data_IF_722884780009
#
_entry.id   IF_722884780009
#
_cell.length_a   1.000
_cell.length_b   1.000
_cell.length_c   1.000
_cell.angle_alpha   90.00
_cell.angle_beta   90.00
_cell.angle_gamma   90.00
#
_symmetry.space_group_name_H-M   'P 1'
#
loop_
_entity.id
_entity.type
_entity.pdbx_description
1 polymer ?
#
# COMPACT_ATOMS: atom_id res chain seq x y z
N UNK A 1 -21.14 21.09 8.43
CA UNK A 1 -20.87 21.17 6.91
C UNK A 1 -21.28 22.54 6.69
N UNK A 2 -22.28 22.98 6.31
CA UNK A 2 -22.97 24.40 5.23
C UNK A 2 -22.38 25.45 5.81
N UNK A 3 -22.15 25.55 7.20
CA UNK A 3 -21.79 26.57 7.60
C UNK A 3 -20.12 27.09 7.91
N UNK A 4 -19.32 25.95 7.61
CA UNK A 4 -18.21 26.56 7.33
C UNK A 4 -17.35 26.47 5.83
N UNK A 5 -18.13 25.75 5.38
CA UNK A 5 -17.91 25.89 3.55
C UNK A 5 -18.20 27.58 3.17
N UNK A 6 -18.84 28.42 3.58
CA UNK A 6 -18.58 29.62 3.55
C UNK A 6 -17.57 30.58 3.93
N UNK A 7 -16.73 29.64 4.77
CA UNK A 7 -15.72 30.20 5.54
C UNK A 7 -14.82 29.83 4.53
N UNK A 8 -14.76 29.07 3.51
CA UNK A 8 -13.26 27.94 2.71
C UNK A 8 -13.38 29.10 1.67
N UNK A 9 -14.42 28.83 1.02
CA UNK A 9 -14.67 29.31 0.04
C UNK A 9 -14.03 30.49 -0.95
N UNK A 10 -13.73 31.38 0.37
CA UNK A 10 -12.72 32.87 0.02
C UNK A 10 -11.31 31.95 0.24
N UNK A 11 -10.94 31.10 0.28
CA UNK A 11 -9.12 30.33 0.49
C UNK A 11 -9.47 29.80 -0.50
N UNK A 12 -9.39 29.97 -2.19
CA UNK A 12 -9.88 28.61 -3.20
C UNK A 12 -8.36 29.58 -4.29
N UNK A 13 -7.75 30.57 -3.09
CA UNK A 13 -6.24 31.15 -3.98
C UNK A 13 -4.94 30.06 -3.88
N UNK A 14 -4.04 29.72 -4.82
CA UNK A 14 -2.79 29.25 -4.29
C UNK A 14 -1.99 29.75 -3.67
N UNK A 15 -1.44 29.06 -3.15
CA UNK A 15 -0.11 29.43 -1.84
C UNK A 15 -1.22 30.82 -0.42
N UNK A 16 -1.72 29.75 0.20
CA UNK A 16 -2.67 30.38 0.98
C UNK A 16 -1.76 30.00 2.57
N UNK A 17 -1.42 31.01 3.29
CA UNK A 17 -1.22 30.43 4.98
C UNK A 17 -2.57 30.22 5.68
N UNK A 18 -2.47 29.25 5.97
CA UNK A 18 -3.91 29.01 7.29
C UNK A 18 -2.98 28.65 8.52
N UNK A 19 -3.40 29.63 9.49
CA UNK A 19 -2.50 29.65 10.89
C UNK A 19 -3.24 29.54 12.17
N UNK A 20 -3.30 28.96 13.46
CA UNK A 20 -3.80 28.85 14.53
C UNK A 20 -5.21 28.13 14.40
N UNK A 21 -5.38 27.04 13.41
CA UNK A 21 -6.39 25.91 13.42
C UNK A 21 -5.70 25.23 14.03
N UNK A 22 -7.09 24.21 15.08
CA UNK A 22 -6.81 23.21 15.84
C UNK A 22 -6.72 21.63 14.72
N UNK A 23 -6.53 20.99 14.75
CA UNK A 23 -6.41 19.34 14.04
C UNK A 23 -7.85 19.30 13.32
N UNK A 24 -8.73 19.14 14.40
CA UNK A 24 -9.99 19.20 13.71
C UNK A 24 -10.30 19.78 12.64
N UNK A 25 -10.57 21.23 12.90
CA UNK A 25 -11.01 22.76 12.06
C UNK A 25 -10.04 22.36 10.60
N UNK A 26 -8.68 22.03 10.75
CA UNK A 26 -7.81 21.61 9.78
C UNK A 26 -8.55 20.51 8.85
N UNK A 27 -8.79 19.34 9.59
CA UNK A 27 -9.65 18.29 8.60
C UNK A 27 -11.13 18.71 8.13
N UNK A 28 -11.47 19.88 8.76
CA UNK A 28 -12.87 20.22 8.20
C UNK A 28 -12.91 20.81 6.92
N UNK A 29 -11.58 21.61 7.33
CA UNK A 29 -11.34 22.10 5.59
C UNK A 29 -10.38 21.51 4.77
N UNK A 30 -9.94 20.48 5.07
CA UNK A 30 -9.12 19.34 3.98
C UNK A 30 -10.10 18.68 4.22
N UNK A 31 -11.41 18.00 4.50
CA UNK A 31 -12.53 17.54 3.84
C UNK A 31 -13.31 18.07 2.70
N UNK A 32 -13.73 19.25 3.05
CA UNK A 32 -14.42 20.63 2.40
C UNK A 32 -13.44 20.49 1.26
N UNK A 33 -12.39 20.70 0.73
CA UNK A 33 -11.77 20.95 -0.24
C UNK A 33 -11.38 19.09 -1.06
N UNK A 34 -11.16 18.15 -0.23
CA UNK A 34 -11.86 17.03 -0.93
C UNK A 34 -13.11 16.63 -1.67
N UNK A 35 -13.73 16.68 -1.01
CA UNK A 35 -15.24 16.72 -1.74
C UNK A 35 -15.49 17.50 -2.72
N UNK A 36 -15.05 18.53 -2.58
CA UNK A 36 -15.47 20.03 -3.87
C UNK A 36 -14.67 19.91 -4.82
N UNK A 37 -13.15 19.55 -4.74
CA UNK A 37 -12.62 19.43 -5.92
C UNK A 37 -12.23 18.37 -6.77
N UNK A 38 -12.62 17.05 -5.94
CA UNK A 38 -12.80 15.83 -6.11
C UNK A 38 -11.40 15.53 -6.77
N UNK A 39 -10.25 15.95 -6.20
CA UNK A 39 -8.86 15.64 -6.44
C UNK A 39 -8.26 14.71 -5.32
N UNK A 40 -6.74 13.94 -5.39
CA UNK A 40 -5.96 13.45 -4.39
C UNK A 40 -5.14 14.92 -3.66
N UNK A 41 -5.18 14.93 -2.47
CA UNK A 41 -4.40 15.59 -1.84
C UNK A 41 -3.19 15.12 -0.98
N UNK A 42 -2.12 15.34 -1.30
CA UNK A 42 -0.88 15.17 -0.06
C UNK A 42 -0.64 16.48 1.08
N UNK A 43 -0.83 15.51 1.90
CA UNK A 43 -0.69 16.23 3.11
C UNK A 43 0.51 15.71 3.92
N UNK A 44 1.82 16.63 3.88
CA UNK A 44 3.25 16.44 4.50
C UNK A 44 2.95 17.60 5.97
N UNK A 45 3.32 16.47 7.10
CA UNK A 45 3.52 16.60 8.70
C UNK A 45 5.15 16.88 8.67
N UNK A 46 4.93 17.42 10.28
CA UNK A 46 6.60 17.53 10.36
C UNK A 46 7.29 16.73 10.73
N UNK A 47 6.17 15.43 11.32
CA UNK A 47 7.12 14.15 11.92
C UNK A 47 5.82 13.06 11.92
N UNK A 48 6.42 12.07 11.30
CA UNK A 48 5.67 10.78 11.74
C UNK A 48 5.04 10.62 12.32
N UNK A 49 5.25 10.82 13.89
CA UNK A 49 4.00 11.12 15.20
C UNK A 49 2.93 11.84 14.65
N UNK A 50 2.97 13.12 13.85
CA UNK A 50 1.37 13.83 13.50
C UNK A 50 0.88 13.51 12.33
N UNK A 51 1.56 12.97 11.59
CA UNK A 51 1.31 11.81 10.34
C UNK A 51 0.21 11.27 10.30
N UNK A 52 0.56 10.13 11.85
CA UNK A 52 -0.32 9.41 11.89
C UNK A 52 -1.25 9.53 12.76
N UNK A 53 -1.28 10.68 13.66
CA UNK A 53 -2.53 11.59 14.63
C UNK A 53 -3.63 12.06 13.42
N UNK A 54 -3.08 13.18 12.41
CA UNK A 54 -3.34 13.45 11.81
C UNK A 54 -4.48 12.79 10.86
N UNK A 55 -3.75 11.45 10.13
CA UNK A 55 -4.32 10.37 9.17
C UNK A 55 -5.72 9.74 10.18
N UNK A 56 -5.61 9.23 11.68
CA UNK A 56 -6.18 8.51 11.89
C UNK A 56 -7.47 9.50 12.55
N UNK A 57 -7.67 10.83 12.54
CA UNK A 57 -8.48 11.85 12.70
C UNK A 57 -9.40 12.21 11.23
N UNK A 58 -8.64 11.74 10.20
CA UNK A 58 -9.17 11.85 8.98
C UNK A 58 -9.91 10.44 9.16
N UNK A 59 -9.64 9.66 9.16
CA UNK A 59 -10.06 8.15 9.06
C UNK A 59 -11.38 8.11 9.55
N UNK A 60 -11.64 8.46 10.44
CA UNK A 60 -13.52 9.05 10.73
C UNK A 60 -14.01 9.88 10.17
N UNK A 61 -13.41 10.38 8.97
CA UNK A 61 -14.74 10.82 7.91
C UNK A 61 -14.52 10.47 6.79
N UNK A 62 -13.35 9.81 6.48
CA UNK A 62 -13.29 8.94 5.17
C UNK A 62 -12.77 7.74 5.03
N UNK A 63 -12.85 6.83 4.69
CA UNK A 63 -11.48 5.28 4.33
C UNK A 63 -10.85 5.88 2.66
N UNK A 64 -10.87 6.64 2.08
CA UNK A 64 -9.87 6.92 0.95
C UNK A 64 -8.43 7.86 1.96
N UNK A 65 -8.09 7.39 3.19
CA UNK A 65 -7.03 8.34 3.72
C UNK A 65 -5.40 7.08 3.65
N UNK A 66 -4.56 7.24 3.20
CA UNK A 66 -3.37 6.27 3.27
C UNK A 66 -2.60 7.35 4.33
N UNK A 67 -1.66 6.46 4.99
CA UNK A 67 -0.29 6.78 4.74
C UNK A 67 0.59 6.57 4.39
N UNK A 68 1.98 7.33 4.07
CA UNK A 68 3.32 6.89 3.64
C UNK A 68 4.30 7.34 4.68
N UNK A 69 4.39 6.16 5.43
CA UNK A 69 5.39 6.44 6.21
C UNK A 69 6.85 6.13 6.08
N UNK A 70 7.76 6.77 6.33
CA UNK A 70 9.62 6.17 6.43
C UNK A 70 9.58 6.44 7.88
N UNK A 71 11.38 5.62 8.09
CA UNK A 71 11.63 5.43 9.51
C UNK A 71 12.46 6.91 9.20
N UNK A 72 12.71 7.26 10.45
CA UNK A 72 13.80 8.66 10.24
C UNK A 72 15.18 8.04 10.62
N UNK A 73 16.11 8.84 10.52
CA UNK A 73 17.55 8.39 9.55
C UNK A 73 18.49 7.70 10.47
N UNK A 74 18.23 8.33 12.07
CA UNK A 74 18.72 7.50 13.18
C UNK A 74 18.35 6.10 13.28
N UNK A 75 16.89 5.69 13.07
CA UNK A 75 16.89 4.32 12.98
C UNK A 75 17.26 3.70 12.24
N UNK A 76 17.00 4.57 10.64
CA UNK A 76 17.71 3.56 9.53
C UNK A 76 19.17 3.46 9.66
N UNK A 77 20.01 3.78 10.33
CA UNK A 77 21.14 3.66 10.22
C UNK A 77 21.43 2.26 11.63
N UNK A 78 20.66 2.19 12.58
CA UNK A 78 20.71 1.58 13.46
C UNK A 78 20.35 0.01 14.12
N UNK A 79 19.22 0.56 12.77
CA UNK A 79 18.12 -1.36 12.73
C UNK A 79 17.89 -1.06 11.16
N UNK A 80 16.96 -2.36 11.00
CA UNK A 80 16.77 -2.99 9.61
C UNK A 80 15.54 -2.06 9.88
N UNK A 81 15.43 -1.44 8.33
CA UNK A 81 13.98 -1.01 7.89
C UNK A 81 12.58 -1.46 8.37
N UNK A 82 11.38 -0.94 9.32
CA UNK A 82 10.53 -1.48 9.57
C UNK A 82 9.76 -2.42 8.68
N UNK A 83 9.29 -3.88 8.59
CA UNK A 83 9.05 -4.49 7.68
C UNK A 83 7.91 -4.19 7.35
N UNK A 84 6.40 -3.33 8.44
CA UNK A 84 5.57 -2.51 8.40
C UNK A 84 5.34 -1.90 7.76
N UNK A 85 6.31 -0.63 7.90
CA UNK A 85 6.83 0.63 7.10
C UNK A 85 7.11 0.35 5.33
N UNK A 86 7.71 -0.73 4.94
CA UNK A 86 7.92 -0.69 3.56
C UNK A 86 6.44 -1.32 3.35
N UNK A 87 5.49 -2.26 3.76
CA UNK A 87 4.15 -2.82 3.42
C UNK A 87 3.34 -1.84 3.15
N UNK A 88 3.37 -0.38 4.26
CA UNK A 88 2.01 0.17 4.68
C UNK A 88 2.72 1.23 3.47
N UNK A 89 3.29 1.75 3.01
CA UNK A 89 3.90 2.58 1.62
C UNK A 89 3.48 1.46 0.63
N UNK A 90 3.63 0.80 0.03
CA UNK A 90 3.60 -0.07 -0.97
C UNK A 90 1.84 -0.19 -0.81
N UNK A 91 1.27 -0.55 -0.04
CA UNK A 91 -0.17 -0.11 -0.04
C UNK A 91 -0.60 1.12 -0.52
N UNK A 92 -0.29 1.91 -0.22
CA UNK A 92 -0.29 3.11 -0.21
C UNK A 92 -0.46 3.44 -1.76
N UNK A 93 1.26 3.67 -2.02
CA UNK A 93 1.43 3.39 -3.57
C UNK A 93 0.02 2.82 -4.44
N UNK A 94 -0.18 1.18 -4.16
CA UNK A 94 -1.04 0.87 -5.02
C UNK A 94 -2.34 1.22 -4.87
N UNK A 95 -2.73 1.86 -3.97
CA UNK A 95 -4.18 2.54 -3.28
C UNK A 95 -4.32 3.44 -4.52
N UNK A 96 -3.13 4.70 -4.88
CA UNK A 96 -3.22 5.95 -5.04
C UNK A 96 -3.06 5.65 -6.90
N UNK A 97 -2.62 4.22 -7.49
CA UNK A 97 -3.07 3.82 -8.73
C UNK A 97 -3.84 3.84 -9.94
N UNK A 98 -5.23 3.49 -8.54
CA UNK A 98 -6.64 3.38 -8.82
C UNK A 98 -7.38 4.24 -9.25
N UNK A 99 -6.53 5.36 -9.54
CA UNK A 99 -6.75 7.12 -9.79
C UNK A 99 -8.40 7.75 -9.20
N UNK A 100 -9.06 7.19 -8.04
CA UNK A 100 -9.85 7.48 -7.32
C UNK A 100 -9.09 8.70 -6.81
N UNK A 101 -9.32 9.76 -6.39
CA UNK A 101 -9.34 10.86 -5.47
C UNK A 101 -9.42 9.99 -4.33
N UNK A 102 -8.07 10.48 -3.22
CA UNK A 102 -7.77 9.80 -1.93
C UNK A 102 -6.89 11.29 -1.29
N UNK A 103 -6.76 10.96 -0.02
CA UNK A 103 -5.96 11.83 1.16
C UNK A 103 -4.64 10.74 1.14
N UNK A 104 -3.57 11.47 0.80
CA UNK A 104 -2.18 10.41 1.64
C UNK A 104 -1.63 11.33 2.69
N UNK A 105 -1.39 11.29 3.68
CA UNK A 105 -0.40 12.08 4.75
C UNK A 105 0.90 11.05 5.08
N UNK A 106 1.82 12.15 5.21
CA UNK A 106 3.01 11.87 4.96
C UNK A 106 3.66 13.04 6.10
N UNK A 107 5.10 12.48 6.18
CA UNK A 107 5.82 13.49 6.88
C UNK A 107 7.43 14.28 5.93
N UNK A 108 8.47 14.98 6.47
CA UNK A 108 9.12 15.32 5.41
C UNK A 108 9.85 14.29 5.15
N UNK A 109 10.47 13.05 5.87
CA UNK A 109 11.30 12.26 5.12
C UNK A 109 10.54 11.36 3.98
N UNK A 110 9.16 11.26 4.63
CA UNK A 110 8.50 10.30 3.15
C UNK A 110 8.37 11.02 2.23
N UNK A 111 8.35 12.55 2.21
CA UNK A 111 7.78 13.72 1.21
C UNK A 111 9.11 13.95 0.36
N UNK A 112 10.81 13.65 1.29
CA UNK A 112 11.56 13.51 -0.04
C UNK A 112 11.97 12.62 -0.28
N UNK A 113 11.37 11.39 -0.10
CA UNK A 113 12.01 10.01 -0.78
C UNK A 113 11.72 9.66 -2.06
N UNK A 114 12.55 9.71 -2.95
CA UNK A 114 12.70 9.33 -4.12
C UNK A 114 11.82 7.69 -4.65
N UNK A 115 10.73 7.91 -5.51
CA UNK A 115 9.82 6.82 -5.62
C UNK A 115 10.48 6.15 -7.73
N UNK A 116 9.95 5.03 -7.12
CA UNK A 116 10.13 4.37 -8.81
C UNK A 116 8.66 5.77 -9.60
N UNK A 117 8.84 5.58 -10.99
CA UNK A 117 8.40 6.34 -11.94
C UNK A 117 6.95 5.25 -11.31
N UNK A 118 5.85 5.81 -11.77
CA UNK A 118 4.07 5.26 -11.85
C UNK A 118 3.94 4.11 -13.21
N UNK A 119 5.23 4.15 -14.22
CA UNK A 119 5.11 3.31 -15.28
C UNK A 119 5.73 2.23 -14.36
N UNK A 120 6.96 2.42 -13.65
CA UNK A 120 8.37 1.00 -13.21
C UNK A 120 7.31 0.20 -12.49
N UNK A 121 6.42 1.25 -11.60
CA UNK A 121 5.81 1.05 -9.97
C UNK A 121 4.15 -0.30 -10.73
N UNK A 122 4.01 0.25 -11.80
CA UNK A 122 2.60 -0.51 -12.34
C UNK A 122 3.39 -2.12 -13.48
N UNK A 123 4.33 -1.68 -13.54
CA UNK A 123 5.04 -3.03 -14.58
C UNK A 123 5.24 -4.21 -13.52
N UNK A 124 5.47 -3.84 -11.92
CA UNK A 124 5.81 -4.37 -11.02
C UNK A 124 4.73 -5.48 -10.60
N UNK A 125 3.73 -5.47 -11.12
CA UNK A 125 2.19 -6.51 -11.12
C UNK A 125 2.21 -7.38 -11.75
N UNK A 126 2.14 -8.53 -11.32
CA UNK A 126 2.48 -9.98 -11.52
C UNK A 126 0.72 -10.68 -11.38
N UNK A 127 0.10 -10.37 -12.49
CA UNK A 127 -1.11 -11.44 -12.87
C UNK A 127 -1.02 -12.40 -13.18
N UNK A 128 -1.74 -13.66 -12.26
CA UNK A 128 -1.59 -15.16 -12.62
C UNK A 128 -2.77 -15.01 -12.70
N UNK A 129 -3.02 -16.40 -13.03
CA UNK A 129 -4.62 -16.85 -13.77
C UNK A 129 -4.05 -18.59 -13.54
N UNK A 130 -5.02 -19.35 -13.49
CA UNK A 130 -5.17 -20.57 -13.73
C UNK A 130 -5.30 -21.05 -15.12
N UNK A 131 -4.55 -22.20 -15.58
CA UNK A 131 -4.83 -22.24 -17.25
C UNK A 131 -3.36 -21.27 -17.69
N UNK A 132 -2.59 -20.61 -17.03
CA UNK A 132 -1.25 -19.77 -17.47
C UNK A 132 -0.42 -20.42 -17.38
N UNK A 133 0.59 -20.70 -18.89
CA UNK A 133 1.71 -21.10 -18.80
C UNK A 133 2.77 -20.32 -18.18
N UNK A 134 3.22 -20.67 -17.35
CA UNK A 134 4.54 -19.37 -17.19
C UNK A 134 5.32 -21.01 -15.40
N UNK A 135 6.36 -20.72 -16.16
CA UNK A 135 7.13 -22.19 -14.87
C UNK A 135 7.29 -21.61 -13.87
N UNK A 136 7.44 -22.23 -12.69
CA UNK A 136 7.55 -22.34 -11.25
C UNK A 136 9.06 -21.35 -11.45
N UNK A 137 9.94 -21.61 -11.89
CA UNK A 137 11.54 -21.01 -11.79
C UNK A 137 11.17 -19.30 -12.36
N UNK A 138 10.50 -19.47 -13.47
CA UNK A 138 9.98 -18.06 -14.34
C UNK A 138 9.46 -16.84 -13.00
N UNK A 139 8.59 -17.58 -12.60
CA UNK A 139 8.02 -16.81 -12.03
C UNK A 139 8.80 -16.23 -10.08
N UNK A 140 8.95 -17.40 -9.69
CA UNK A 140 10.10 -17.34 -8.31
C UNK A 140 11.25 -16.20 -9.02
N UNK A 141 11.67 -16.04 -10.05
CA UNK A 141 12.94 -14.91 -10.77
C UNK A 141 12.33 -13.61 -10.21
N UNK A 142 10.97 -13.60 -11.06
CA UNK A 142 10.18 -12.33 -11.26
C UNK A 142 9.72 -11.67 -9.76
N UNK A 143 9.25 -12.57 -8.64
CA UNK A 143 9.10 -12.43 -7.97
C UNK A 143 10.12 -12.05 -6.54
N UNK A 144 11.39 -12.28 -7.42
CA UNK A 144 12.36 -12.00 -6.24
C UNK A 144 13.01 -10.58 -7.16
N UNK A 145 12.64 -10.62 -8.26
CA UNK A 145 12.95 -9.09 -8.93
C UNK A 145 12.68 -8.20 -8.27
N UNK A 146 10.97 -7.92 -7.94
CA UNK A 146 10.35 -6.92 -7.83
C UNK A 146 10.65 -7.03 -5.62
N UNK A 147 11.22 -7.88 -5.12
CA UNK A 147 11.97 -7.56 -4.00
C UNK A 147 11.17 -8.56 -2.81
N UNK A 148 10.92 -9.78 -3.28
CA UNK A 148 10.25 -10.69 -2.60
C UNK A 148 10.99 -11.45 -1.68
N UNK A 149 10.91 -12.06 -0.44
CA UNK A 149 12.35 -12.90 0.30
C UNK A 149 11.77 -14.57 -0.10
N UNK A 150 12.76 -14.81 -0.32
CA UNK A 150 12.50 -16.48 -0.19
C UNK A 150 12.77 -17.32 1.14
N UNK A 151 11.65 -18.36 1.96
CA UNK A 151 11.34 -18.45 2.75
C UNK A 151 11.46 -20.01 3.08
N UNK A 152 11.65 -20.62 3.92
CA UNK A 152 10.86 -22.06 4.29
C UNK A 152 9.66 -22.29 3.69
N UNK A 153 9.04 -21.56 4.84
CA UNK A 153 7.94 -21.38 5.27
C UNK A 153 7.21 -19.48 5.00
N UNK A 154 5.68 -19.79 4.13
CA UNK A 154 5.51 -18.41 4.21
C UNK A 154 4.89 -18.07 5.66
N UNK A 155 4.88 -17.15 6.22
CA UNK A 155 4.06 -16.18 6.85
C UNK A 155 4.09 -14.70 7.24
N UNK A 156 4.61 -13.89 6.64
CA UNK A 156 4.37 -12.60 6.33
C UNK A 156 4.23 -11.92 4.71
N UNK A 157 3.79 -10.96 4.82
CA UNK A 157 3.81 -10.04 3.00
C UNK A 157 5.19 -10.55 2.61
N UNK A 158 5.20 -9.99 1.59
CA UNK A 158 6.09 -10.26 0.77
C UNK A 158 7.32 -11.20 0.88
N UNK A 159 7.06 -12.61 1.29
CA UNK A 159 7.38 -13.75 1.26
C UNK A 159 7.11 -14.63 0.25
N UNK A 160 7.86 -15.61 -0.32
CA UNK A 160 7.38 -16.58 -0.79
C UNK A 160 8.20 -17.91 -0.98
N UNK A 161 7.80 -18.96 -0.68
CA UNK A 161 8.24 -20.41 -0.46
C UNK A 161 8.13 -21.23 -1.86
N UNK A 162 9.13 -22.20 -2.15
CA UNK A 162 9.17 -22.85 -3.16
C UNK A 162 9.26 -24.70 -2.45
N UNK A 163 8.42 -25.11 -3.15
CA UNK A 163 8.16 -27.01 -2.91
C UNK A 163 7.82 -28.02 -3.89
N UNK A 164 9.04 -27.79 -4.79
CA UNK A 164 8.75 -28.80 -6.22
C UNK A 164 7.61 -27.88 -7.21
N UNK A 165 6.58 -28.09 -7.55
CA UNK A 165 5.57 -27.89 -8.33
C UNK A 165 4.74 -27.10 -7.33
N UNK A 166 5.06 -26.34 -6.36
CA UNK A 166 4.08 -25.08 -5.19
C UNK A 166 4.95 -24.10 -4.91
N UNK A 167 4.18 -23.10 -5.43
CA UNK A 167 4.92 -21.87 -4.53
C UNK A 167 3.72 -21.65 -3.91
N UNK A 168 4.55 -20.86 -2.67
CA UNK A 168 3.65 -19.82 -1.75
C UNK A 168 3.92 -18.93 -1.75
N UNK A 169 3.48 -17.50 -2.13
CA UNK A 169 2.96 -16.09 -1.94
C UNK A 169 2.17 -15.38 -1.06
N UNK A 170 3.01 -14.39 -0.56
CA UNK A 170 1.95 -13.97 0.44
C UNK A 170 1.92 -12.01 -0.41
N UNK A 171 1.10 -12.27 -1.15
CA UNK A 171 1.29 -11.08 -1.54
C UNK A 171 0.41 -9.49 -1.07
N UNK A 172 1.04 -8.47 -1.22
CA UNK A 172 0.85 -7.76 -0.59
C UNK A 172 -0.80 -7.01 -0.48
N UNK A 173 -1.73 -6.31 0.59
CA UNK A 173 -2.63 -6.21 0.77
C UNK A 173 -3.91 -7.03 0.85
N UNK A 174 -2.76 -8.68 0.64
CA UNK A 174 -4.00 -9.94 0.57
C UNK A 174 -4.03 -10.24 2.38
N UNK A 175 -5.06 -10.77 2.87
CA UNK A 175 -5.12 -11.23 4.18
C UNK A 175 -4.69 -12.14 4.01
N UNK A 176 -4.98 -13.18 3.48
CA UNK A 176 -3.81 -14.55 3.48
C UNK A 176 -3.10 -14.82 2.44
N UNK A 177 -1.90 -15.68 2.10
CA UNK A 177 -1.23 -16.01 1.39
C UNK A 177 -1.45 -17.09 0.44
N UNK A 178 -1.38 -17.25 -0.87
CA UNK A 178 -1.83 -17.93 -1.75
C UNK A 178 -0.84 -18.98 -1.73
N UNK A 179 -1.59 -20.12 -2.32
CA UNK A 179 -0.49 -21.31 -2.74
C UNK A 179 -1.22 -21.49 -4.12
N UNK A 180 0.15 -21.70 -5.25
CA UNK A 180 -0.04 -21.77 -6.64
C UNK A 180 0.85 -23.21 -7.16
N UNK A 181 0.18 -24.58 -7.50
CA UNK A 181 0.55 -25.42 -7.90
C UNK A 181 0.10 -25.53 -8.92
N UNK A 182 1.63 -25.75 -9.56
CA UNK A 182 1.80 -26.26 -11.05
C UNK A 182 1.53 -27.89 -11.68
N UNK A 183 1.30 -27.81 -13.12
CA UNK A 183 1.71 -28.83 -13.64
C UNK A 183 2.57 -28.63 -15.12
N UNK A 184 3.78 -28.91 -14.37
CA UNK A 184 4.77 -28.49 -15.25
C UNK A 184 5.22 -27.39 -15.43
N UNK A 185 5.05 -26.46 -16.59
CA UNK A 185 4.88 -25.13 -16.45
C UNK A 185 3.07 -24.37 -16.74
N UNK A 186 2.27 -25.13 -16.39
CA UNK A 186 1.13 -23.93 -16.03
C UNK A 186 0.21 -24.18 -15.03
N UNK A 187 -0.03 -23.00 -14.41
CA UNK A 187 -0.89 -23.17 -13.62
C UNK A 187 -1.86 -24.55 -13.30
N UNK A 188 -1.67 -25.06 -12.10
CA UNK A 188 -2.85 -25.86 -11.99
C UNK A 188 -3.96 -25.42 -11.24
N UNK A 189 -3.01 -24.67 -10.41
CA UNK A 189 -4.40 -24.45 -9.09
C UNK A 189 -4.14 -23.08 -8.62
N UNK A 190 -4.97 -21.82 -8.14
CA UNK A 190 -4.60 -21.48 -6.41
C UNK A 190 -5.77 -20.85 -5.74
N UNK A 191 -5.08 -21.35 -4.68
CA UNK A 191 -5.72 -21.55 -3.19
C UNK A 191 -5.08 -20.35 -2.23
N UNK A 192 -6.01 -19.80 -1.31
CA UNK A 192 -5.57 -19.03 -0.16
C UNK A 192 -5.49 -20.24 0.60
N UNK A 193 -4.37 -20.11 1.97
CA UNK A 193 -4.12 -21.21 2.88
C UNK A 193 -3.72 -19.85 4.07
N UNK A 194 -4.26 -20.35 5.15
CA UNK A 194 -4.18 -20.08 6.38
C UNK A 194 -2.40 -20.01 7.00
N UNK A 195 -1.81 -19.17 7.12
CA UNK A 195 -0.58 -18.64 7.29
C UNK A 195 0.05 -19.86 8.90
N UNK A 196 -0.79 -19.43 9.57
CA UNK A 196 -0.17 -20.47 10.70
C UNK A 196 -0.45 -22.02 10.82
N UNK A 197 -1.84 -22.07 10.50
CA UNK A 197 -1.69 -23.70 10.35
C UNK A 197 -1.45 -24.46 8.99
N UNK A 198 -1.03 -23.77 8.28
CA UNK A 198 -0.45 -24.16 6.32
C UNK A 198 -1.61 -24.89 6.51
N UNK A 199 -2.99 -24.95 6.57
CA UNK A 199 -4.29 -25.73 5.90
C UNK A 199 -4.47 -24.91 4.92
N UNK A 200 -5.42 -25.21 3.24
CA UNK A 200 -5.83 -24.64 2.66
C UNK A 200 -7.09 -24.06 3.10
N UNK A 201 -7.28 -22.90 2.37
CA UNK A 201 -8.90 -22.42 2.14
C UNK A 201 -9.58 -22.17 1.20
N UNK A 202 -9.98 -21.23 0.49
CA UNK A 202 -10.95 -21.32 -0.69
C UNK A 202 -9.87 -21.21 -2.23
N UNK A 203 -10.53 -21.85 -3.02
CA UNK A 203 -9.63 -21.48 -4.46
C UNK A 203 -10.82 -20.28 -5.38
N UNK A 204 -8.94 -19.63 -6.08
CA UNK A 204 -9.90 -18.64 -6.93
C UNK A 204 -9.13 -19.01 -8.07
N UNK A 205 -9.69 -18.31 -8.70
CA UNK A 205 -9.30 -18.04 -10.55
C UNK A 205 -7.90 -18.24 -10.77
N UNK A 206 -7.71 -16.39 -10.14
CA UNK A 206 -6.60 -15.49 -10.64
C UNK A 206 -6.37 -14.62 -9.42
N UNK A 207 -5.03 -14.09 -9.32
CA UNK A 207 -4.63 -13.21 -8.22
C UNK A 207 -4.14 -12.42 -8.54
N UNK A 208 -3.46 -11.27 -8.69
CA UNK A 208 -2.49 -10.07 -8.97
C UNK A 208 -1.12 -9.69 -7.82
N UNK A 209 -0.75 -10.10 -7.79
CA UNK A 209 1.11 -9.87 -6.86
C UNK A 209 1.33 -8.65 -7.31
#
# INVERSE_FOLDING_TARGET
>A
MKQYHQIFENMKKSNIGLTGLTDDLFVDYLMDRFETEKKSILVVTPSLYEANQLQKIINYRTNQVYLFPMDDFLTSEAVAISPDFLITRLETLTAITHQEPSIVVTHYMGYTRFLPTPKTYLKSFINLKIDQDISPQDLVQKLTDIGYKRETVVTSTGELGVRGFVLDVFPLGETHPVRIEFFGDTIDSIRYFDEETQKSLEKIDSISI
#
